data_IF_080402951934
#
_entry.id   IF_080402951934
#
_cell.length_a   1.000
_cell.length_b   1.000
_cell.length_c   1.000
_cell.angle_alpha   90.00
_cell.angle_beta   90.00
_cell.angle_gamma   90.00
#
_symmetry.space_group_name_H-M   'P 1'
#
loop_
_entity.id
_entity.type
_entity.pdbx_description
1 polymer ?
#
# COMPACT_ATOMS: atom_id res chain seq x y z
N UNK A 1 31.50 -14.01 0.93
CA UNK A 1 30.20 -13.75 0.30
C UNK A 1 29.23 -13.96 0.42
N UNK A 2 28.65 -13.45 1.25
CA UNK A 2 27.24 -13.42 2.16
C UNK A 2 26.12 -13.28 0.66
N UNK A 3 25.32 -13.91 0.34
CA UNK A 3 24.47 -13.86 -0.45
C UNK A 3 23.10 -13.01 -0.10
N UNK A 4 22.90 -12.11 -0.20
CA UNK A 4 21.32 -11.51 0.76
C UNK A 4 20.64 -11.48 -0.21
N UNK A 5 19.66 -11.74 0.78
CA UNK A 5 18.28 -12.26 0.76
C UNK A 5 17.31 -12.35 -0.69
N UNK A 6 17.22 -13.23 -1.22
CA UNK A 6 15.78 -13.10 -2.37
C UNK A 6 14.55 -13.86 -2.01
N UNK A 7 14.34 -13.73 -0.61
CA UNK A 7 13.23 -14.05 -0.28
C UNK A 7 12.07 -13.21 0.43
N UNK A 8 12.90 -12.28 0.86
CA UNK A 8 11.84 -10.89 1.13
C UNK A 8 11.02 -10.27 0.27
N UNK A 9 12.19 -9.52 -1.15
CA UNK A 9 11.35 -9.25 -2.11
C UNK A 9 10.19 -9.79 -2.90
N UNK A 10 10.37 -11.79 -3.13
CA UNK A 10 9.15 -12.19 -3.57
C UNK A 10 7.92 -12.20 -2.95
N UNK A 11 8.15 -12.83 -1.94
CA UNK A 11 7.31 -12.25 -0.74
C UNK A 11 6.29 -11.35 -0.77
N UNK A 12 7.27 -9.98 -0.84
CA UNK A 12 6.44 -8.37 -1.55
C UNK A 12 5.52 -8.64 -2.12
N UNK A 13 5.79 -9.02 -3.51
CA UNK A 13 5.70 -8.76 -4.34
C UNK A 13 4.42 -9.94 -4.94
N UNK A 14 4.37 -11.10 -3.89
CA UNK A 14 3.04 -12.03 -4.11
C UNK A 14 2.08 -11.43 -2.75
N UNK A 15 2.51 -11.15 -2.38
CA UNK A 15 1.32 -10.31 -1.09
C UNK A 15 0.99 -8.83 -1.80
N UNK A 16 1.57 -8.06 -2.50
CA UNK A 16 0.49 -6.96 -3.31
C UNK A 16 0.00 -7.63 -4.32
N UNK A 17 0.15 -9.11 -5.39
CA UNK A 17 -0.96 -9.18 -6.18
C UNK A 17 -1.92 -9.50 -5.77
N UNK A 18 -1.66 -10.11 -4.49
CA UNK A 18 -3.06 -10.50 -3.60
C UNK A 18 -3.67 -10.14 -2.64
N UNK A 19 -3.18 -8.45 -2.38
CA UNK A 19 -3.86 -7.63 -2.18
C UNK A 19 -4.46 -6.58 -3.57
N UNK A 20 -4.03 -6.52 -4.49
CA UNK A 20 -4.55 -6.38 -5.68
C UNK A 20 -5.46 -6.98 -5.86
N UNK A 21 -5.49 -8.15 -6.05
CA UNK A 21 -6.94 -9.04 -6.37
C UNK A 21 -7.96 -8.66 -5.52
N UNK A 22 -7.60 -8.99 -4.40
CA UNK A 22 -8.46 -8.23 -3.55
C UNK A 22 -9.53 -6.90 -3.86
N UNK A 23 -8.46 -5.92 -3.95
CA UNK A 23 -9.21 -4.75 -3.94
C UNK A 23 -10.08 -4.76 -5.93
N UNK A 24 -9.56 -5.06 -6.55
CA UNK A 24 -10.50 -5.46 -7.86
C UNK A 24 -11.95 -6.06 -7.55
N UNK A 25 -11.51 -7.41 -6.73
CA UNK A 25 -13.10 -7.79 -6.63
C UNK A 25 -13.86 -6.69 -5.42
N UNK A 26 -13.51 -5.89 -4.37
CA UNK A 26 -14.07 -4.56 -3.91
C UNK A 26 -14.28 -4.18 -4.92
N UNK A 27 -14.25 -3.58 -6.42
CA UNK A 27 -14.64 -2.43 -7.42
C UNK A 27 -13.79 -1.63 -7.56
N UNK A 28 -12.58 -1.62 -6.66
CA UNK A 28 -11.67 -0.73 -7.02
C UNK A 28 -11.08 -0.95 -8.66
N UNK A 29 -10.57 0.52 -9.27
CA UNK A 29 -9.84 0.16 -10.80
C UNK A 29 -8.15 0.08 -9.91
N UNK A 30 -7.33 -0.19 -10.84
CA UNK A 30 -5.83 0.30 -10.15
C UNK A 30 -5.86 1.02 -11.43
N UNK A 31 -5.31 2.03 -10.89
CA UNK A 31 -4.42 3.24 -11.67
C UNK A 31 -2.77 3.33 -11.81
N UNK A 32 -1.83 2.60 -10.74
CA UNK A 32 -0.77 2.45 -10.56
C UNK A 32 -0.56 1.53 -9.56
N UNK A 33 0.88 0.66 -9.45
CA UNK A 33 1.65 -0.21 -8.87
C UNK A 33 3.07 0.02 -8.44
N UNK A 34 3.75 -0.02 -7.75
CA UNK A 34 5.16 -0.33 -7.15
C UNK A 34 5.55 1.26 -7.57
N UNK A 35 5.09 2.49 -7.62
CA UNK A 35 5.47 4.04 -7.86
C UNK A 35 6.61 4.00 -7.17
N UNK A 36 7.83 5.00 -7.43
CA UNK A 36 9.07 5.41 -6.96
C UNK A 36 9.31 6.60 -7.14
N UNK A 37 9.98 7.02 -6.04
CA UNK A 37 10.13 8.57 -6.14
C UNK A 37 11.16 8.86 -5.40
N UNK A 38 12.09 9.94 -5.47
CA UNK A 38 13.25 10.00 -4.41
C UNK A 38 12.35 10.74 -3.13
N UNK A 39 11.15 10.50 -2.50
CA UNK A 39 10.40 11.08 -1.56
C UNK A 39 10.24 9.70 -1.09
N UNK A 40 9.52 8.14 -1.74
CA UNK A 40 9.43 7.51 -0.74
C UNK A 40 8.38 6.51 -2.26
N UNK A 41 7.99 5.93 -1.64
CA UNK A 41 7.27 4.48 -2.59
C UNK A 41 5.51 4.49 -2.42
N UNK A 42 5.15 4.35 -3.05
CA UNK A 42 3.66 4.04 -3.12
C UNK A 42 3.15 2.25 -3.57
N UNK A 43 2.54 1.75 -2.92
CA UNK A 43 2.91 -0.01 -3.43
C UNK A 43 1.24 -0.17 -4.13
N UNK A 44 -0.11 0.54 -3.79
CA UNK A 44 -0.71 0.53 -4.71
C UNK A 44 -1.50 1.81 -4.68
N UNK A 45 -1.87 2.52 -6.03
CA UNK A 45 -2.43 3.59 -6.14
C UNK A 45 -4.00 3.15 -7.08
N UNK A 46 -5.22 3.55 -6.86
CA UNK A 46 -6.00 2.49 -6.72
C UNK A 46 -7.55 3.62 -6.98
N UNK A 47 -8.57 3.76 -7.91
CA UNK A 47 -9.43 4.40 -7.91
C UNK A 47 -10.89 3.91 -7.47
N UNK A 48 -11.30 4.87 -6.55
CA UNK A 48 -13.24 4.55 -6.00
C UNK A 48 -14.33 5.65 -6.12
N UNK A 49 -15.04 5.60 -6.85
CA UNK A 49 -15.74 6.99 -7.35
C UNK A 49 -15.20 8.29 -7.16
N UNK A 50 -14.10 8.09 -8.63
CA UNK A 50 -13.14 9.60 -8.53
C UNK A 50 -12.57 9.79 -7.22
N UNK A 51 -12.07 8.88 -6.65
CA UNK A 51 -11.51 9.27 -5.20
C UNK A 51 -9.72 8.32 -5.68
N UNK A 52 -8.78 8.79 -5.93
CA UNK A 52 -7.40 8.36 -5.59
C UNK A 52 -7.41 7.86 -4.10
N UNK A 53 -7.04 6.66 -4.60
CA UNK A 53 -6.98 5.66 -3.19
C UNK A 53 -5.51 5.01 -3.47
N UNK A 54 -4.86 5.37 -2.37
CA UNK A 54 -3.03 5.34 -1.72
C UNK A 54 -3.71 3.70 -0.64
N UNK A 55 -2.84 2.80 -1.23
CA UNK A 55 -2.85 1.70 -0.27
C UNK A 55 -1.63 1.07 0.03
N UNK A 56 -1.18 1.25 1.42
CA UNK A 56 -0.06 1.06 1.70
C UNK A 56 -0.65 -0.51 1.88
N UNK A 57 0.32 -1.91 1.74
CA UNK A 57 0.41 -3.00 1.82
C UNK A 57 1.24 -3.83 2.53
N UNK A 58 0.78 -4.39 3.64
CA UNK A 58 1.22 -4.69 4.88
C UNK A 58 1.20 -6.24 5.25
N UNK A 59 1.73 -7.19 5.06
CA UNK A 59 1.84 -8.36 5.64
C UNK A 59 2.72 -8.98 7.01
N UNK A 60 1.90 -9.88 7.48
CA UNK A 60 2.49 -9.90 9.01
C UNK A 60 2.22 -11.93 8.79
N UNK A 61 3.14 -12.40 9.30
CA UNK A 61 3.32 -13.90 9.64
C UNK A 61 2.36 -14.26 10.91
N UNK A 62 2.08 -13.78 12.04
CA UNK A 62 1.10 -13.55 12.89
C UNK A 62 1.08 -12.84 13.57
N UNK A 63 -0.08 -12.37 14.07
CA UNK A 63 -1.09 -11.23 14.73
C UNK A 63 -0.49 -10.54 15.91
N UNK A 64 0.66 -11.44 16.97
CA UNK A 64 1.00 -11.10 18.03
C UNK A 64 1.99 -9.65 18.24
N UNK A 65 2.15 -8.84 17.13
CA UNK A 65 3.23 -7.66 16.67
C UNK A 65 2.01 -7.05 16.53
N UNK A 66 1.34 -6.24 17.22
CA UNK A 66 0.70 -4.88 17.34
C UNK A 66 -0.36 -4.96 16.04
N UNK A 67 -1.27 -3.67 16.06
CA UNK A 67 -2.58 -3.20 14.80
C UNK A 67 -1.60 -3.14 13.78
N UNK A 68 -2.48 -3.31 12.51
CA UNK A 68 -1.61 -2.80 11.30
C UNK A 68 -1.40 -1.86 10.71
N UNK A 69 -2.34 -0.27 11.40
CA UNK A 69 -2.18 0.92 11.53
C UNK A 69 -0.84 1.12 12.16
N UNK A 70 -0.74 0.41 13.74
CA UNK A 70 0.37 0.71 14.22
C UNK A 70 2.12 0.55 13.61
N UNK A 71 1.84 -0.62 12.54
CA UNK A 71 2.81 -0.85 11.14
C UNK A 71 3.65 0.55 10.58
N UNK A 72 2.41 1.14 10.39
CA UNK A 72 2.38 2.50 9.14
C UNK A 72 2.62 3.73 10.34
N UNK A 73 3.72 3.66 10.77
CA UNK A 73 4.31 4.83 11.81
C UNK A 73 4.38 6.36 10.84
N UNK A 74 4.64 7.23 12.38
CA UNK A 74 4.26 8.22 11.35
C UNK A 74 5.26 9.09 10.36
N UNK A 75 6.84 8.17 10.44
CA UNK A 75 8.23 8.62 9.52
C UNK A 75 7.27 7.87 8.44
N UNK A 76 6.75 6.52 8.23
CA UNK A 76 6.29 6.10 6.82
C UNK A 76 5.20 6.67 6.82
N UNK A 77 3.78 7.18 6.96
CA UNK A 77 3.22 8.13 6.67
C UNK A 77 3.34 9.34 5.98
N UNK A 78 4.25 9.77 6.59
CA UNK A 78 4.78 11.28 5.82
C UNK A 78 5.63 10.80 4.35
N UNK A 79 6.12 9.56 4.17
CA UNK A 79 7.19 9.30 3.37
C UNK A 79 5.94 9.53 1.78
N UNK A 80 5.16 8.19 2.37
CA UNK A 80 3.78 8.35 1.56
C UNK A 80 3.15 9.52 1.33
N UNK A 81 2.40 10.04 1.80
CA UNK A 81 2.49 11.71 1.50
C UNK A 81 3.11 12.05 1.13
N UNK A 82 4.49 12.41 1.25
CA UNK A 82 5.27 12.97 0.09
C UNK A 82 5.24 12.43 -1.02
N UNK A 83 5.14 11.15 -1.53
CA UNK A 83 5.71 10.34 -2.64
C UNK A 83 4.23 10.82 -3.71
N UNK A 84 3.14 10.81 -2.49
CA UNK A 84 1.72 11.12 -2.89
C UNK A 84 1.42 12.64 -3.48
N UNK A 85 2.25 12.94 -3.06
CA UNK A 85 2.49 14.80 -3.48
C UNK A 85 3.00 14.92 -4.70
N UNK A 86 4.32 14.23 -4.68
CA UNK A 86 5.11 14.20 -6.05
C UNK A 86 4.43 13.50 -7.26
N UNK A 87 3.35 13.07 -7.20
CA UNK A 87 2.71 11.91 -8.09
C UNK A 87 1.60 12.82 -8.74
N UNK A 88 0.69 13.16 -7.87
CA UNK A 88 -0.83 14.33 -8.12
C UNK A 88 0.00 15.56 -8.89
N UNK A 89 1.25 15.97 -8.54
CA UNK A 89 1.68 16.97 -9.06
C UNK A 89 2.14 16.52 -10.87
N UNK A 90 3.46 15.33 -10.82
CA UNK A 90 3.79 15.31 -12.09
C UNK A 90 2.53 14.70 -13.03
N UNK A 91 1.10 14.13 -12.27
CA UNK A 91 0.21 13.29 -13.28
C UNK A 91 -0.91 14.75 -13.64
N UNK A 92 -0.84 15.77 -12.75
CA UNK A 92 -1.40 16.91 -12.47
C UNK A 92 -3.09 16.31 -12.19
N UNK A 93 -3.44 15.51 -11.79
CA UNK A 93 -4.24 15.08 -11.08
C UNK A 93 -5.03 16.25 -9.62
N UNK A 94 -6.14 16.51 -9.71
CA UNK A 94 -6.96 16.89 -9.00
C UNK A 94 -7.89 15.96 -7.67
N UNK A 95 -7.98 14.85 -7.94
CA UNK A 95 -9.18 14.28 -7.45
C UNK A 95 -9.09 14.58 -5.83
N UNK A 96 -10.20 14.05 -5.08
CA UNK A 96 -9.51 13.55 -3.96
C UNK A 96 -8.51 12.48 -3.38
N UNK A 97 -8.26 12.42 -2.56
CA UNK A 97 -7.37 11.55 -2.36
C UNK A 97 -7.52 11.00 -0.35
N UNK A 98 -7.43 9.58 -0.54
CA UNK A 98 -7.60 8.87 0.56
C UNK A 98 -6.39 7.99 1.22
N UNK A 99 -5.80 7.71 2.08
CA UNK A 99 -4.94 6.76 2.21
C UNK A 99 -5.41 5.91 2.91
N UNK A 100 -5.49 4.67 2.34
CA UNK A 100 -5.73 3.08 3.52
C UNK A 100 -4.85 2.26 3.40
N UNK A 101 -4.86 1.54 4.46
CA UNK A 101 -4.06 0.08 4.79
C UNK A 101 -5.17 -1.11 4.24
N UNK A 102 -4.03 -1.76 3.55
CA UNK A 102 -4.06 -3.33 3.61
C UNK A 102 -3.55 -4.20 4.16
N UNK A 103 -4.13 -4.65 5.36
CA UNK A 103 -3.37 -5.92 5.93
C UNK A 103 -3.55 -7.17 5.75
N UNK A 104 -2.58 -8.68 5.51
CA UNK A 104 -2.73 -9.77 5.16
C UNK A 104 -1.62 -10.19 6.31
N UNK A 105 -2.35 -11.57 7.01
CA UNK A 105 -2.45 -12.04 8.15
C UNK A 105 -2.10 -12.86 8.43
N UNK A 106 -1.23 -13.86 8.33
CA UNK A 106 -1.51 -15.47 8.11
C UNK A 106 -2.49 -15.66 7.09
N UNK A 107 -3.00 -16.64 7.83
CA UNK A 107 -4.64 -17.54 7.05
C UNK A 107 -5.44 -16.62 7.30
N UNK A 108 -5.85 -15.54 8.31
CA UNK A 108 -6.79 -15.20 8.34
C UNK A 108 -7.57 -14.13 7.70
N UNK A 109 -6.68 -13.83 5.99
CA UNK A 109 -7.43 -13.19 4.82
C UNK A 109 -7.04 -11.64 4.89
N UNK A 110 -7.38 -11.06 4.30
CA UNK A 110 -7.04 -9.72 4.32
C UNK A 110 -7.74 -8.59 5.07
N UNK A 111 -7.55 -7.36 5.86
CA UNK A 111 -8.10 -6.28 6.65
C UNK A 111 -7.99 -5.20 5.99
N UNK A 112 -8.89 -4.27 5.68
CA UNK A 112 -8.97 -3.63 5.04
C UNK A 112 -9.55 -2.52 5.52
N UNK A 113 -8.23 -1.63 6.03
CA UNK A 113 -8.64 -0.25 6.62
C UNK A 113 -8.98 1.17 5.86
N UNK A 114 -9.83 1.65 5.42
CA UNK A 114 -10.57 2.95 5.08
C UNK A 114 -9.97 4.18 5.62
N UNK A 115 -9.51 5.05 5.26
CA UNK A 115 -9.02 6.63 6.08
C UNK A 115 -8.03 6.40 6.92
N UNK A 116 -7.29 5.45 6.51
CA UNK A 116 -6.18 4.64 8.16
C UNK A 116 -5.48 6.04 8.30
N UNK A 117 -5.08 7.08 7.52
CA UNK A 117 -4.17 8.40 8.05
C UNK A 117 -4.58 9.26 6.83
#
# INVERSE_FOLDING_TARGET
MQLKSTSSIQRGQQYEEMALGYLLEQGLVLVARNYRCKWGELDLLMEEQGTLVIVEVRYRKNARYGSALESVTTNKQARVVAATRHYIMTMKINQPIRFDVLAITGDAGPDWIKNAF
#
